data_IF_530209734316
#
_entry.id   IF_530209734316
#
_cell.length_a   1.000
_cell.length_b   1.000
_cell.length_c   1.000
_cell.angle_alpha   90.00
_cell.angle_beta   90.00
_cell.angle_gamma   90.00
#
_symmetry.space_group_name_H-M   'P 1'
#
loop_
_entity.id
_entity.type
_entity.pdbx_description
1 polymer ?
#
# COMPACT_ATOMS: atom_id res chain seq x y z
N UNK A 1 8.58 -26.06 0.85
CA UNK A 1 8.34 -24.79 0.57
C UNK A 1 7.86 -24.35 -1.29
N UNK A 2 8.01 -25.16 -2.43
CA UNK A 2 7.85 -25.21 -3.31
C UNK A 2 6.29 -25.81 -3.73
N UNK A 3 5.38 -26.64 -2.55
CA UNK A 3 4.20 -26.89 -2.84
C UNK A 3 3.11 -25.94 -2.27
N UNK A 4 3.50 -24.50 -1.61
CA UNK A 4 2.49 -23.98 -0.50
C UNK A 4 2.40 -22.90 -2.02
N UNK A 5 2.84 -22.62 -3.03
CA UNK A 5 2.03 -21.55 -3.46
C UNK A 5 1.60 -21.73 -5.15
N UNK A 6 1.75 -23.32 -5.18
CA UNK A 6 1.10 -23.60 -6.55
C UNK A 6 -0.42 -23.64 -6.67
N UNK A 7 -1.06 -22.98 -5.73
CA UNK A 7 -2.39 -22.71 -5.58
C UNK A 7 -2.74 -20.98 -6.12
N UNK A 8 -2.02 -20.11 -5.47
CA UNK A 8 -2.08 -18.90 -5.59
C UNK A 8 -2.26 -18.44 -7.79
N UNK A 9 -3.55 -17.94 -7.93
CA UNK A 9 -3.37 -17.15 -9.28
C UNK A 9 -2.66 -15.78 -9.45
N UNK A 10 -2.59 -15.56 -10.77
CA UNK A 10 -2.80 -14.07 -10.68
C UNK A 10 -4.00 -13.87 -11.45
N UNK A 11 -4.53 -12.66 -11.33
CA UNK A 11 -5.94 -12.41 -12.35
C UNK A 11 -5.94 -10.57 -11.69
N UNK A 12 -6.60 -9.97 -13.00
CA UNK A 12 -7.24 -8.30 -13.15
C UNK A 12 -8.72 -9.22 -12.74
N UNK A 13 -9.42 -8.56 -11.45
CA UNK A 13 -10.22 -8.24 -11.14
C UNK A 13 -11.07 -7.06 -11.83
N UNK A 14 -12.37 -7.92 -11.94
CA UNK A 14 -13.52 -7.04 -12.93
C UNK A 14 -14.11 -5.98 -12.03
N UNK A 15 -14.58 -4.46 -12.48
CA UNK A 15 -15.02 -3.83 -12.42
C UNK A 15 -16.52 -4.57 -11.87
N UNK A 16 -16.92 -4.24 -9.85
CA UNK A 16 -18.17 -4.30 -9.78
C UNK A 16 -18.81 -3.70 -8.71
N UNK A 17 -19.89 -3.54 -8.81
CA UNK A 17 -20.88 -2.92 -7.71
C UNK A 17 -21.12 -3.41 -6.56
N UNK A 18 -21.26 -3.07 -5.81
CA UNK A 18 -21.20 -3.18 -4.11
C UNK A 18 -21.90 -2.50 -3.53
N UNK A 19 -22.78 -2.92 -2.75
CA UNK A 19 -23.91 -2.10 -1.67
C UNK A 19 -22.63 -2.43 -0.32
N UNK A 20 -21.98 -1.48 0.39
CA UNK A 20 -21.40 -2.08 2.04
C UNK A 20 -21.27 -0.71 2.61
N UNK A 21 -21.00 -1.53 4.03
CA UNK A 21 -20.68 -0.97 4.81
C UNK A 21 -18.95 -0.70 5.22
N UNK A 22 -18.36 0.36 5.39
CA UNK A 22 -17.25 0.68 6.11
C UNK A 22 -17.20 1.36 7.09
N UNK A 23 -16.98 0.37 8.21
CA UNK A 23 -16.52 0.78 9.80
C UNK A 23 -15.85 -0.25 10.29
N UNK A 24 -14.42 -0.16 11.38
CA UNK A 24 -13.89 -0.21 12.13
C UNK A 24 -14.76 -1.62 12.81
N UNK A 25 -13.89 -2.53 13.08
CA UNK A 25 -14.40 -3.41 13.52
C UNK A 25 -12.99 -4.50 14.53
N UNK A 26 -13.59 -5.06 15.52
CA UNK A 26 -12.61 -5.67 16.08
C UNK A 26 -12.87 -6.72 16.51
N UNK A 27 -13.77 -7.76 16.39
CA UNK A 27 -14.29 -9.04 16.14
C UNK A 27 -14.53 -9.82 14.97
N UNK A 28 -14.50 -11.09 14.97
CA UNK A 28 -15.04 -11.50 13.35
C UNK A 28 -16.69 -11.64 13.48
N UNK A 29 -17.11 -11.54 14.24
CA UNK A 29 -18.44 -11.65 14.85
C UNK A 29 -19.04 -10.64 14.08
N UNK A 30 -18.65 -9.21 14.74
CA UNK A 30 -18.95 -8.03 14.30
C UNK A 30 -18.97 -7.93 12.60
N UNK A 31 -18.52 -8.64 11.52
CA UNK A 31 -18.29 -9.04 10.42
C UNK A 31 -19.64 -9.69 10.29
N UNK A 32 -20.28 -10.84 10.71
CA UNK A 32 -20.66 -12.11 10.54
C UNK A 32 -22.67 -11.04 11.14
N UNK A 33 -22.13 -10.31 11.93
CA UNK A 33 -23.67 -9.66 11.82
C UNK A 33 -24.19 -8.81 11.23
N UNK A 34 -23.01 -8.02 10.64
CA UNK A 34 -22.95 -6.96 9.80
C UNK A 34 -23.59 -7.52 8.42
N UNK A 35 -22.93 -8.62 8.27
CA UNK A 35 -23.61 -9.41 6.65
C UNK A 35 -24.79 -10.21 6.64
N UNK A 36 -24.93 -10.36 7.67
CA UNK A 36 -26.56 -10.93 8.30
C UNK A 36 -27.34 -10.13 7.91
N UNK A 37 -27.42 -8.48 9.12
CA UNK A 37 -27.99 -7.50 8.96
C UNK A 37 -28.31 -7.33 7.38
N UNK A 38 -27.16 -6.78 6.84
CA UNK A 38 -26.91 -6.34 5.23
C UNK A 38 -28.19 -6.94 4.31
N UNK A 39 -27.60 -8.86 4.22
CA UNK A 39 -28.48 -9.86 3.92
C UNK A 39 -30.59 -9.62 3.59
N UNK A 40 -30.64 -9.32 5.25
CA UNK A 40 -32.21 -8.65 5.20
C UNK A 40 -32.59 -7.82 4.46
N UNK A 41 -31.52 -6.54 4.73
CA UNK A 41 -32.11 -5.31 3.60
C UNK A 41 -31.92 -5.09 2.52
N UNK A 42 -30.89 -6.19 1.98
CA UNK A 42 -30.83 -6.07 0.52
C UNK A 42 -31.85 -7.12 -0.49
N UNK A 43 -31.80 -8.22 0.16
CA UNK A 43 -32.76 -9.31 -0.50
C UNK A 43 -32.35 -9.88 -1.74
N UNK A 44 -32.95 -9.66 -2.59
CA UNK A 44 -33.41 -9.69 -3.99
C UNK A 44 -32.03 -9.01 -5.11
N UNK A 45 -31.71 -7.72 -4.48
CA UNK A 45 -30.58 -7.50 -5.02
C UNK A 45 -29.07 -7.90 -4.58
N UNK A 46 -28.80 -9.20 -4.00
CA UNK A 46 -27.58 -9.78 -4.17
C UNK A 46 -27.03 -10.46 -5.47
N UNK A 47 -26.00 -9.93 -5.82
CA UNK A 47 -25.95 -10.52 -7.22
C UNK A 47 -24.87 -11.12 -6.87
N UNK A 48 -24.04 -11.94 -5.90
CA UNK A 48 -22.94 -12.46 -5.36
C UNK A 48 -22.82 -13.06 -4.24
N UNK A 49 -21.65 -13.73 -3.77
CA UNK A 49 -21.12 -13.93 -2.20
C UNK A 49 -20.73 -12.56 -1.57
N UNK A 50 -20.97 -12.82 -0.44
CA UNK A 50 -20.57 -12.12 0.82
C UNK A 50 -19.11 -11.68 0.54
N UNK A 51 -18.94 -10.29 1.08
CA UNK A 51 -17.40 -9.88 1.30
C UNK A 51 -16.92 -9.33 2.59
N UNK A 52 -15.65 -9.38 2.80
CA UNK A 52 -14.71 -8.28 3.27
C UNK A 52 -13.84 -7.57 3.02
N UNK A 53 -13.68 -6.53 2.76
CA UNK A 53 -12.45 -6.10 2.57
C UNK A 53 -12.00 -5.16 3.71
N UNK A 54 -10.25 -5.84 3.72
CA UNK A 54 -9.68 -5.53 4.94
C UNK A 54 -8.63 -4.06 4.25
N UNK A 55 -8.66 -2.60 5.03
CA UNK A 55 -7.65 -1.94 4.87
C UNK A 55 -6.69 -1.71 5.77
N UNK A 56 -5.06 -1.87 5.03
CA UNK A 56 -4.13 -2.00 6.05
C UNK A 56 -3.81 -0.03 5.89
N UNK A 57 -3.15 0.19 6.97
CA UNK A 57 -2.29 1.47 7.72
C UNK A 57 -3.50 2.67 7.91
N UNK A 58 -4.58 2.25 8.44
CA UNK A 58 -6.10 3.08 8.72
C UNK A 58 -5.61 3.42 9.93
N UNK A 59 -5.96 4.41 10.89
CA UNK A 59 -5.88 5.01 12.31
C UNK A 59 -6.92 4.36 13.19
N UNK A 60 -7.69 3.26 12.96
CA UNK A 60 -8.97 2.91 13.64
C UNK A 60 -8.61 2.04 14.75
N UNK A 61 -8.92 1.62 15.65
CA UNK A 61 -9.20 0.63 16.81
C UNK A 61 -9.94 -0.97 16.59
N UNK A 62 -9.18 -1.27 16.13
CA UNK A 62 -9.49 -2.47 15.25
C UNK A 62 -8.85 -2.91 13.98
N UNK A 63 -9.46 -3.16 12.70
CA UNK A 63 -9.59 -3.48 11.82
C UNK A 63 -10.28 -2.69 11.13
N UNK A 64 -9.74 -2.01 10.02
CA UNK A 64 -11.06 -1.16 9.03
C UNK A 64 -11.51 -2.35 7.85
N UNK A 65 -12.48 -2.55 7.83
CA UNK A 65 -13.06 -3.14 7.04
C UNK A 65 -14.52 -2.39 6.59
N UNK A 66 -14.56 -3.05 5.11
CA UNK A 66 -15.75 -3.08 4.18
C UNK A 66 -16.56 -4.07 4.27
N UNK A 67 -17.87 -4.24 4.31
CA UNK A 67 -18.23 -5.47 4.47
C UNK A 67 -19.57 -5.15 3.51
N UNK A 68 -19.61 -6.35 2.39
CA UNK A 68 -21.25 -5.89 1.41
C UNK A 68 -21.33 -6.81 0.96
N UNK A 69 -22.17 -6.83 -0.45
CA UNK A 69 -22.75 -7.68 -1.05
C UNK A 69 -22.55 -7.11 -2.70
N UNK A 70 -21.89 -8.04 -3.65
CA UNK A 70 -22.43 -7.47 -4.87
C UNK A 70 -23.75 -7.04 -5.13
N UNK A 71 -23.84 -6.19 -5.95
CA UNK A 71 -25.39 -5.68 -6.80
C UNK A 71 -25.51 -5.84 -7.83
N UNK A 72 -26.97 -5.85 -8.55
CA UNK A 72 -26.84 -5.65 -10.34
C UNK A 72 -27.59 -3.94 -10.11
N UNK A 73 -27.33 -3.25 -8.77
CA UNK A 73 -28.20 -1.95 -8.84
C UNK A 73 -27.53 -0.77 -7.93
N UNK A 74 -28.16 0.03 -8.08
CA UNK A 74 -26.83 1.42 -6.48
C UNK A 74 -28.55 1.07 -5.62
N UNK A 75 -27.89 1.36 -4.77
CA UNK A 75 -29.10 0.90 -3.56
C UNK A 75 -28.26 2.46 -2.48
N UNK A 76 -29.09 2.62 -1.43
CA UNK A 76 -28.83 4.07 -0.53
C UNK A 76 -29.76 3.48 0.49
N UNK A 77 -29.24 2.68 1.68
CA UNK A 77 -30.39 3.35 2.95
C UNK A 77 -29.58 3.05 4.09
N UNK A 78 -29.53 3.96 5.13
CA UNK A 78 -29.26 4.01 6.01
C UNK A 78 -27.50 4.32 6.16
N UNK A 79 -26.69 3.55 6.56
CA UNK A 79 -25.13 3.45 6.54
C UNK A 79 -24.84 2.65 5.07
N UNK A 80 -26.22 1.86 4.45
CA UNK A 80 -25.41 0.73 3.43
C UNK A 80 -25.60 2.05 2.06
N UNK A 81 -24.46 2.07 1.03
CA UNK A 81 -24.25 2.80 0.43
C UNK A 81 -23.68 1.92 -0.77
N UNK A 82 -23.99 1.74 -2.19
CA UNK A 82 -23.83 1.68 -3.21
C UNK A 82 -22.29 2.25 -3.98
N UNK A 83 -21.56 1.92 -4.48
CA UNK A 83 -19.91 2.34 -5.22
C UNK A 83 -19.78 1.21 -6.18
N UNK A 84 -18.82 1.70 -7.26
CA UNK A 84 -17.78 0.54 -7.91
C UNK A 84 -16.94 0.36 -6.52
N UNK A 85 -16.59 -0.72 -7.26
CA UNK A 85 -14.65 -1.33 -6.96
C UNK A 85 -14.42 -1.57 -8.68
N UNK A 86 -13.12 -0.47 -8.51
CA UNK A 86 -12.23 -0.81 -9.99
C UNK A 86 -11.83 -2.19 -10.37
N UNK A 87 -11.63 -2.26 -11.43
CA UNK A 87 -10.77 -3.09 -12.20
C UNK A 87 -9.63 -3.23 -11.79
N UNK A 88 -9.03 -4.53 -11.18
CA UNK A 88 -7.36 -4.25 -10.42
C UNK A 88 -6.65 -5.62 -10.68
N UNK A 89 -5.46 -5.16 -10.57
CA UNK A 89 -4.45 -6.84 -10.50
C UNK A 89 -4.05 -7.05 -9.19
N UNK A 90 -4.68 -8.52 -8.82
CA UNK A 90 -4.71 -9.24 -7.94
C UNK A 90 -3.85 -10.27 -8.04
N UNK A 91 -3.54 -11.02 -6.72
CA UNK A 91 -3.23 -12.25 -6.25
C UNK A 91 -4.65 -12.88 -5.49
N UNK A 92 -5.00 -14.27 -6.24
CA UNK A 92 -6.30 -14.67 -5.95
C UNK A 92 -5.80 -16.40 -5.83
N UNK A 93 -6.54 -16.80 -4.27
CA UNK A 93 -6.86 -17.80 -3.90
C UNK A 93 -8.17 -18.42 -3.53
N UNK A 94 -8.81 -19.83 -3.47
CA UNK A 94 -9.97 -19.77 -3.57
C UNK A 94 -9.85 -21.56 -2.58
N UNK A 95 -10.29 -21.61 -1.55
CA UNK A 95 -10.25 -22.72 -0.24
C UNK A 95 -11.41 -23.01 0.08
N UNK A 96 -11.38 -24.31 0.06
CA UNK A 96 -12.25 -25.26 1.37
C UNK A 96 -11.73 -25.31 2.21
N UNK A 97 -11.77 -24.75 3.58
CA UNK A 97 -11.21 -25.32 5.02
C UNK A 97 -11.37 -24.24 6.01
N UNK A 98 -10.97 -23.99 7.32
CA UNK A 98 -11.56 -23.32 8.27
C UNK A 98 -10.89 -22.22 8.49
N UNK A 99 -11.34 -20.69 9.66
CA UNK A 99 -11.16 -19.78 9.68
C UNK A 99 -10.18 -19.89 9.62
N UNK A 100 -9.04 -20.80 10.63
CA UNK A 100 -7.70 -21.01 10.63
C UNK A 100 -6.94 -20.84 8.80
N UNK A 101 -7.39 -21.94 8.13
CA UNK A 101 -7.15 -21.98 6.61
C UNK A 101 -6.75 -20.61 6.13
N UNK A 102 -8.32 -19.89 6.53
CA UNK A 102 -8.27 -18.63 5.54
C UNK A 102 -7.41 -17.62 6.03
N UNK A 103 -6.78 -17.49 7.49
CA UNK A 103 -6.03 -16.45 8.01
C UNK A 103 -4.90 -16.90 7.58
N UNK A 104 -4.08 -18.06 7.40
CA UNK A 104 -2.99 -18.85 6.91
C UNK A 104 -3.04 -18.40 5.40
N UNK A 105 -4.33 -18.41 4.54
CA UNK A 105 -3.66 -18.10 3.22
C UNK A 105 -3.50 -16.46 2.92
N UNK A 106 -4.12 -15.57 4.01
CA UNK A 106 -3.56 -14.29 3.62
C UNK A 106 -2.43 -13.89 4.17
N UNK A 107 -1.93 -14.50 5.30
CA UNK A 107 -0.08 -14.80 5.67
C UNK A 107 0.64 -15.39 3.96
N UNK A 108 0.35 -16.73 3.46
CA UNK A 108 0.68 -16.85 2.12
C UNK A 108 0.71 -16.12 1.16
N UNK A 109 -0.35 -15.73 0.98
CA UNK A 109 -0.48 -14.98 -0.70
C UNK A 109 0.39 -13.34 0.16
N UNK A 110 -0.05 -12.88 0.88
CA UNK A 110 1.32 -11.92 1.07
C UNK A 110 2.55 -11.88 0.70
N UNK A 111 3.22 -13.15 1.31
CA UNK A 111 4.40 -13.94 1.22
C UNK A 111 4.78 -13.91 -0.17
N UNK A 112 4.19 -14.51 -0.92
CA UNK A 112 4.16 -14.59 -2.23
C UNK A 112 4.48 -13.48 -3.50
N UNK A 113 3.59 -12.59 -2.64
CA UNK A 113 3.87 -11.25 -3.25
C UNK A 113 5.08 -10.77 -3.06
N UNK A 114 5.33 -11.38 -1.79
CA UNK A 114 6.67 -10.36 -1.24
C UNK A 114 8.02 -11.04 -1.90
N UNK A 115 8.14 -12.81 -2.24
CA UNK A 115 9.10 -13.21 -3.14
C UNK A 115 8.64 -12.74 -4.68
N UNK A 116 7.82 -11.83 -5.49
CA UNK A 116 7.70 -11.72 -6.69
C UNK A 116 8.06 -9.65 -5.98
N UNK A 117 8.40 -9.27 -5.21
CA UNK A 117 8.79 -7.77 -5.02
C UNK A 117 6.96 -7.28 -5.22
N UNK A 118 6.37 -7.71 -5.21
CA UNK A 118 5.19 -6.85 -5.52
C UNK A 118 4.51 -6.20 -3.97
N UNK A 119 4.47 -5.04 -3.65
CA UNK A 119 4.01 -4.58 -2.54
C UNK A 119 2.45 -4.39 -2.62
N UNK A 120 1.63 -4.83 -1.71
CA UNK A 120 0.31 -4.24 -1.43
C UNK A 120 -0.27 -3.44 -1.70
N UNK A 121 -1.40 -3.38 -2.41
CA UNK A 121 -2.06 -2.27 -2.68
C UNK A 121 -2.78 -1.35 -1.11
N UNK A 122 -2.04 -1.61 -0.13
CA UNK A 122 -2.68 -1.46 1.20
C UNK A 122 -4.21 -2.20 1.42
N UNK A 123 -4.70 -2.89 0.87
CA UNK A 123 -5.63 -3.94 0.84
C UNK A 123 -5.79 -5.06 0.16
N UNK A 124 -6.65 -5.91 0.94
CA UNK A 124 -6.87 -7.39 0.65
C UNK A 124 -8.43 -7.77 0.77
N UNK A 125 -9.54 -8.81 -0.34
CA UNK A 125 -10.58 -8.78 0.29
C UNK A 125 -10.79 -10.19 0.43
N UNK A 126 -11.49 -10.70 1.45
CA UNK A 126 -12.03 -11.88 1.63
C UNK A 126 -13.45 -11.84 0.52
N UNK A 127 -13.68 -13.23 -0.17
CA UNK A 127 -15.18 -13.47 -0.54
C UNK A 127 -15.78 -14.75 -0.08
N UNK A 128 -16.71 -14.72 0.33
CA UNK A 128 -17.08 -16.24 1.34
C UNK A 128 -18.24 -16.83 0.64
N UNK A 129 -18.05 -17.57 -0.52
CA UNK A 129 -18.89 -18.42 -1.05
C UNK A 129 -19.83 -19.27 -0.34
N UNK A 130 -19.31 -20.34 0.98
CA UNK A 130 -20.58 -20.79 1.63
C UNK A 130 -19.98 -20.59 2.88
N UNK A 131 -20.56 -20.86 4.52
CA UNK A 131 -20.22 -21.48 5.43
C UNK A 131 -20.30 -20.40 6.27
N UNK A 132 -19.48 -19.29 5.79
CA UNK A 132 -19.26 -18.75 6.73
C UNK A 132 -20.42 -17.40 7.20
N UNK A 133 -21.91 -17.40 6.86
CA UNK A 133 -22.89 -16.40 7.54
C UNK A 133 -23.72 -17.38 8.43
N UNK A 134 -23.67 -18.53 7.87
CA UNK A 134 -24.02 -20.01 8.68
C UNK A 134 -22.87 -20.55 10.29
N UNK A 135 -21.95 -19.91 10.21
CA UNK A 135 -20.88 -20.27 10.84
C UNK A 135 -20.76 -21.69 11.19
N UNK A 136 -20.37 -22.32 9.68
CA UNK A 136 -19.85 -23.59 9.63
C UNK A 136 -18.07 -23.14 10.05
N UNK A 137 -17.82 -24.77 10.46
CA UNK A 137 -16.69 -25.43 10.69
C UNK A 137 -15.81 -24.95 9.56
N UNK A 138 -16.69 -25.32 8.43
CA UNK A 138 -16.24 -25.46 7.07
C UNK A 138 -16.90 -24.28 6.00
N UNK A 139 -15.67 -23.40 5.11
CA UNK A 139 -15.79 -22.29 4.37
C UNK A 139 -15.21 -22.95 3.50
N UNK A 140 -16.01 -22.35 2.31
CA UNK A 140 -15.18 -22.08 0.69
C UNK A 140 -15.27 -20.75 0.38
N UNK A 141 -13.72 -20.23 0.86
CA UNK A 141 -13.32 -18.57 0.85
C UNK A 141 -12.58 -18.92 -0.66
N UNK A 142 -12.49 -17.45 -0.75
CA UNK A 142 -11.25 -17.00 -1.89
C UNK A 142 -10.73 -15.35 -0.72
N UNK A 143 -9.40 -15.38 -1.31
CA UNK A 143 -8.69 -14.45 -1.00
C UNK A 143 -8.23 -13.52 -2.32
N UNK A 144 -8.52 -12.20 -2.50
CA UNK A 144 -8.07 -11.43 -3.34
C UNK A 144 -7.28 -10.30 -2.52
N UNK A 145 -6.35 -10.93 -3.17
CA UNK A 145 -5.00 -9.54 -2.74
C UNK A 145 -4.33 -8.47 -3.46
N UNK A 146 -4.62 -7.50 -3.59
CA UNK A 146 -4.11 -6.38 -4.65
C UNK A 146 -2.88 -6.05 -4.58
N UNK A 147 -2.72 -5.30 -6.02
CA UNK A 147 -1.15 -5.65 -6.00
C UNK A 147 -0.96 -3.89 -6.49
N UNK A 148 -0.02 -3.45 -5.91
CA UNK A 148 0.80 -1.68 -6.16
C UNK A 148 1.05 -2.14 -7.82
N UNK A 149 0.79 -1.84 -8.85
CA UNK A 149 1.83 -2.17 -9.62
C UNK A 149 2.33 -1.03 -10.11
N UNK A 150 3.53 -0.75 -9.21
CA UNK A 150 4.42 0.48 -9.34
C UNK A 150 5.34 -0.03 -10.51
N UNK A 151 5.21 -0.56 -11.46
CA UNK A 151 5.74 -0.17 -12.79
C UNK A 151 4.52 0.35 -13.70
N UNK A 152 3.54 0.21 -13.96
CA UNK A 152 2.69 0.71 -14.69
C UNK A 152 2.74 2.03 -14.46
N UNK A 153 2.65 2.35 -13.22
CA UNK A 153 2.35 4.06 -12.38
C UNK A 153 4.02 4.74 -13.09
N UNK A 154 4.88 4.29 -12.72
CA UNK A 154 6.29 4.47 -12.95
C UNK A 154 6.07 5.08 -14.48
N UNK A 155 5.90 3.85 -15.35
CA UNK A 155 5.70 4.44 -16.85
C UNK A 155 4.86 5.57 -17.50
N UNK A 156 3.58 5.08 -16.71
CA UNK A 156 2.91 6.81 -16.70
C UNK A 156 3.21 8.06 -16.37
N UNK A 157 3.77 7.96 -15.41
CA UNK A 157 4.73 9.47 -14.67
C UNK A 157 5.44 9.28 -15.45
N UNK A 158 6.71 8.78 -15.57
CA UNK A 158 7.75 8.74 -16.67
C UNK A 158 6.92 9.64 -18.01
N UNK A 159 5.77 8.86 -18.62
CA UNK A 159 5.42 9.71 -19.89
C UNK A 159 5.14 11.35 -19.36
N UNK A 160 4.41 11.44 -18.53
CA UNK A 160 3.64 12.61 -18.03
C UNK A 160 5.03 13.55 -17.80
N UNK A 161 6.22 13.73 -16.71
CA UNK A 161 6.57 14.23 -16.48
C UNK A 161 8.11 14.52 -16.77
N UNK A 162 8.45 13.46 -17.71
CA UNK A 162 9.86 13.28 -18.42
C UNK A 162 9.69 14.07 -19.88
N UNK A 163 10.45 14.25 -21.34
CA UNK A 163 10.32 14.54 -22.48
C UNK A 163 10.23 12.74 -23.27
N UNK A 164 9.83 12.92 -24.48
CA UNK A 164 9.43 11.79 -25.31
C UNK A 164 11.03 10.95 -25.56
N UNK A 165 12.07 11.50 -25.14
CA UNK A 165 13.21 10.61 -25.61
C UNK A 165 13.60 10.00 -24.54
N UNK A 166 13.02 10.02 -23.04
CA UNK A 166 13.32 9.43 -21.56
C UNK A 166 12.48 8.38 -21.76
N UNK A 167 11.51 8.75 -21.79
CA UNK A 167 10.30 7.65 -22.22
C UNK A 167 10.62 6.80 -23.06
N UNK A 168 10.79 6.85 -23.94
CA UNK A 168 11.23 6.11 -25.33
C UNK A 168 12.46 5.06 -25.27
N UNK A 169 13.39 5.79 -24.07
CA UNK A 169 14.58 5.21 -23.48
C UNK A 169 14.19 3.95 -22.68
N UNK A 170 13.10 4.25 -22.06
CA UNK A 170 12.68 3.70 -20.90
C UNK A 170 11.92 2.48 -21.23
N UNK A 171 11.20 2.33 -22.24
CA UNK A 171 10.22 1.25 -23.02
C UNK A 171 11.34 0.56 -23.93
N UNK A 172 12.39 1.06 -24.32
CA UNK A 172 13.79 0.44 -25.03
C UNK A 172 14.11 -0.63 -24.18
N UNK A 173 13.74 -0.71 -22.51
CA UNK A 173 14.12 -1.84 -22.36
C UNK A 173 13.46 -3.28 -22.27
N UNK A 174 12.62 -3.38 -23.16
CA UNK A 174 11.50 -3.93 -23.21
C UNK A 174 10.02 -3.94 -21.74
N UNK A 175 9.13 -5.11 -21.71
CA UNK A 175 7.95 -5.04 -21.22
C UNK A 175 8.62 -4.87 -19.74
N UNK A 176 7.85 -4.23 -18.58
CA UNK A 176 8.18 -4.43 -17.40
C UNK A 176 8.53 -6.12 -16.89
N UNK A 177 8.70 -6.80 -16.37
CA UNK A 177 8.50 -8.24 -15.63
C UNK A 177 6.73 -8.29 -15.34
N UNK A 178 6.64 -9.51 -15.95
CA UNK A 178 5.10 -10.04 -15.87
C UNK A 178 5.48 -9.99 -14.03
N UNK A 179 3.41 -10.10 -13.48
CA UNK A 179 3.29 -10.19 -11.88
C UNK A 179 3.88 -11.51 -11.54
N UNK A 180 4.38 -13.15 -12.23
CA UNK A 180 4.10 -14.01 -11.95
C UNK A 180 5.75 -14.16 -12.33
N UNK A 181 6.38 -13.20 -12.61
CA UNK A 181 7.91 -13.42 -12.56
C UNK A 181 8.45 -13.20 -11.37
N UNK A 182 9.55 -14.08 -11.05
CA UNK A 182 10.69 -13.54 -9.65
C UNK A 182 10.70 -12.28 -9.34
N UNK A 183 11.12 -11.95 -8.00
CA UNK A 183 11.50 -10.25 -7.81
C UNK A 183 12.57 -10.03 -8.31
N UNK A 184 13.63 -11.01 -8.53
CA UNK A 184 15.29 -10.52 -9.08
C UNK A 184 15.40 -9.92 -10.42
N UNK A 185 14.04 -10.43 -11.48
CA UNK A 185 14.09 -10.42 -12.86
C UNK A 185 13.38 -8.60 -12.89
N UNK A 186 12.57 -8.42 -11.62
CA UNK A 186 11.88 -7.12 -11.60
C UNK A 186 12.62 -5.74 -11.20
N UNK A 187 13.44 -6.24 -10.16
CA UNK A 187 14.42 -5.42 -9.35
C UNK A 187 15.60 -5.04 -10.45
N UNK A 188 16.27 -6.36 -11.32
CA UNK A 188 16.99 -5.65 -12.53
C UNK A 188 16.45 -4.64 -13.33
N UNK A 189 15.07 -5.00 -13.72
CA UNK A 189 14.10 -3.64 -14.63
C UNK A 189 14.25 -2.54 -14.13
N UNK A 190 13.71 -2.25 -12.61
CA UNK A 190 13.86 -1.62 -11.77
C UNK A 190 15.11 -0.56 -11.93
N UNK A 191 15.85 -1.11 -11.22
CA UNK A 191 17.83 -0.71 -11.74
C UNK A 191 17.37 0.21 -13.07
N UNK A 192 17.70 -0.53 -13.87
CA UNK A 192 17.95 -0.10 -15.25
C UNK A 192 16.95 1.35 -15.74
N UNK A 193 15.80 1.23 -15.25
CA UNK A 193 14.60 1.72 -15.68
C UNK A 193 15.10 3.71 -14.79
N UNK A 194 15.91 3.23 -13.67
CA UNK A 194 15.50 4.41 -12.72
C UNK A 194 17.00 4.89 -12.76
N UNK A 195 18.15 4.06 -13.75
CA UNK A 195 19.35 5.08 -14.16
C UNK A 195 19.06 5.55 -15.73
N UNK A 196 18.39 4.85 -16.10
CA UNK A 196 18.17 5.70 -17.31
C UNK A 196 17.14 7.23 -16.78
N UNK A 197 16.49 7.08 -16.17
CA UNK A 197 15.90 8.43 -15.62
C UNK A 197 16.63 9.33 -15.15
N UNK A 198 17.55 8.82 -13.87
CA UNK A 198 19.10 9.78 -13.58
C UNK A 198 19.43 10.48 -14.69
N UNK A 199 20.08 9.41 -15.75
CA UNK A 199 20.98 10.39 -17.03
C UNK A 199 19.95 11.24 -17.91
N UNK A 200 18.96 10.82 -18.11
CA UNK A 200 18.32 11.94 -18.53
C UNK A 200 16.88 12.96 -18.19
N UNK A 201 17.24 12.96 -16.66
CA UNK A 201 16.07 14.04 -16.19
C UNK A 201 16.99 15.01 -15.16
N UNK A 202 16.07 15.78 -14.80
CA UNK A 202 16.41 16.63 -13.66
C UNK A 202 15.92 16.13 -12.54
N UNK A 203 16.65 16.59 -11.33
CA UNK A 203 16.39 16.20 -9.93
C UNK A 203 15.01 16.77 -9.85
N UNK A 204 14.21 17.23 -9.95
CA UNK A 204 12.96 17.88 -9.85
C UNK A 204 11.76 16.49 -10.59
N UNK A 205 12.22 16.38 -11.78
CA UNK A 205 11.43 15.02 -12.48
C UNK A 205 11.09 13.78 -11.78
N UNK A 206 12.83 13.97 -11.68
CA UNK A 206 12.88 12.46 -10.72
C UNK A 206 11.67 12.07 -9.61
N UNK A 207 12.28 13.02 -8.97
CA UNK A 207 11.20 13.41 -7.71
C UNK A 207 9.84 13.42 -8.13
N UNK A 208 9.58 14.19 -8.92
CA UNK A 208 7.92 14.13 -9.49
C UNK A 208 7.38 12.62 -9.50
N UNK A 209 8.31 11.93 -10.60
CA UNK A 209 7.82 10.77 -11.28
C UNK A 209 8.10 9.57 -10.13
N UNK A 210 9.37 9.68 -9.18
CA UNK A 210 8.96 8.02 -8.65
C UNK A 210 8.49 8.44 -7.42
N UNK A 211 8.16 9.90 -6.57
CA UNK A 211 6.99 10.09 -5.51
C UNK A 211 5.29 9.53 -5.77
N UNK A 212 5.28 9.81 -7.40
CA UNK A 212 3.99 9.53 -7.78
C UNK A 212 3.79 8.05 -7.53
N UNK A 213 4.57 6.99 -7.88
CA UNK A 213 5.02 5.43 -7.85
C UNK A 213 4.21 5.40 -6.42
N UNK A 214 4.50 6.38 -5.25
CA UNK A 214 4.32 5.61 -3.63
C UNK A 214 3.24 4.72 -3.76
N UNK A 215 2.72 4.36 -2.64
CA UNK A 215 1.82 3.68 -1.97
C UNK A 215 0.24 4.63 -2.16
N UNK A 216 -0.23 4.64 -2.10
CA UNK A 216 -1.64 5.43 -1.83
C UNK A 216 -1.93 5.16 -0.42
N UNK A 217 -1.58 6.73 0.53
CA UNK A 217 -1.75 6.75 2.10
C UNK A 217 -3.33 6.80 2.05
N UNK A 218 -3.83 6.14 2.98
CA UNK A 218 -5.24 6.19 3.37
C UNK A 218 -5.65 7.39 3.98
N UNK A 219 -6.76 8.22 2.95
CA UNK A 219 -7.15 9.17 3.31
C UNK A 219 -7.37 9.50 4.83
N UNK A 220 -8.27 8.39 5.18
CA UNK A 220 -8.25 8.41 6.94
C UNK A 220 -7.09 8.62 7.50
N UNK A 221 -6.00 8.14 7.13
CA UNK A 221 -4.81 9.30 8.18
C UNK A 221 -4.83 10.27 7.77
N UNK A 222 -4.64 10.86 6.59
CA UNK A 222 -4.10 12.21 6.31
C UNK A 222 -5.30 13.01 7.23
N UNK A 223 -6.42 12.69 7.01
CA UNK A 223 -7.95 13.93 7.63
C UNK A 223 -7.31 13.54 9.17
N UNK A 224 -6.90 12.89 9.98
CA UNK A 224 -6.22 13.03 10.98
C UNK A 224 -5.25 14.41 11.57
N UNK A 225 -4.33 13.97 10.50
CA UNK A 225 -3.14 15.07 10.55
C UNK A 225 -4.23 16.83 10.29
N UNK A 226 -4.57 16.56 9.10
CA UNK A 226 -5.24 17.67 8.57
C UNK A 226 -6.79 18.76 9.82
N UNK A 227 -7.28 17.76 10.25
CA UNK A 227 -7.80 18.11 11.64
C UNK A 227 -6.86 18.66 12.77
N UNK A 228 -5.77 18.14 12.98
CA UNK A 228 -4.85 19.07 14.17
C UNK A 228 -4.13 20.54 13.15
N UNK A 229 -3.75 20.60 12.02
CA UNK A 229 -3.36 21.41 11.11
C UNK A 229 -4.60 22.66 11.35
N UNK A 230 -5.70 22.49 10.89
CA UNK A 230 -6.64 23.12 11.03
C UNK A 230 -7.67 23.97 11.85
N UNK A 231 -6.87 22.75 12.59
CA UNK A 231 -7.77 23.31 14.61
C UNK A 231 -6.61 24.16 14.92
N UNK A 232 -4.93 24.02 14.53
CA UNK A 232 -4.72 24.72 15.21
C UNK A 232 -3.29 25.95 14.70
N UNK A 233 -3.86 26.13 13.13
CA UNK A 233 -3.07 26.65 12.44
C UNK A 233 -1.24 26.22 12.78
N UNK A 234 -1.32 24.96 13.03
CA UNK A 234 0.64 24.68 13.57
C UNK A 234 1.00 23.89 12.53
N UNK A 235 2.17 23.71 12.41
CA UNK A 235 2.26 22.18 11.43
C UNK A 235 3.59 21.63 12.74
N UNK A 236 4.30 22.24 13.66
CA UNK A 236 4.80 22.08 14.95
C UNK A 236 3.77 21.21 15.36
N UNK A 237 2.28 21.62 15.83
CA UNK A 237 1.10 20.39 16.27
C UNK A 237 1.08 19.09 15.86
N UNK A 238 1.05 19.15 14.15
CA UNK A 238 1.06 18.15 13.12
C UNK A 238 2.19 17.10 13.30
N UNK A 239 3.42 17.86 13.51
CA UNK A 239 4.40 17.19 14.12
C UNK A 239 4.45 16.29 14.96
N UNK A 240 4.33 17.20 16.09
CA UNK A 240 4.27 16.28 17.59
C UNK A 240 3.04 15.49 17.97
N UNK A 241 1.83 15.24 17.17
CA UNK A 241 1.20 14.40 17.16
C UNK A 241 1.85 13.06 16.32
N UNK A 242 2.12 13.40 14.95
CA UNK A 242 3.40 12.22 14.33
C UNK A 242 4.30 11.73 15.26
N UNK A 243 4.99 12.13 15.71
CA UNK A 243 5.89 12.19 17.14
C UNK A 243 5.47 11.41 18.16
N UNK A 244 4.25 11.61 19.00
CA UNK A 244 3.94 10.50 19.65
C UNK A 244 2.94 9.68 19.41
N UNK A 245 2.51 9.63 17.83
CA UNK A 245 2.11 8.07 17.07
C UNK A 245 3.13 7.39 17.12
N UNK A 246 4.33 7.14 16.66
CA UNK A 246 5.65 6.84 16.88
C UNK A 246 6.40 6.69 17.42
N UNK A 247 6.30 6.81 19.19
CA UNK A 247 7.17 6.70 19.63
C UNK A 247 8.40 5.79 19.48
N UNK A 248 9.36 6.19 19.97
CA UNK A 248 10.41 4.94 19.70
C UNK A 248 10.91 4.15 19.07
N UNK A 249 9.96 4.77 17.52
CA UNK A 249 10.57 4.06 16.27
C UNK A 249 11.13 5.43 15.43
N UNK A 250 11.06 6.06 15.83
CA UNK A 250 12.50 7.57 15.26
C UNK A 250 13.57 6.97 15.06
N UNK A 251 14.70 7.74 14.64
CA UNK A 251 16.28 7.58 14.92
C UNK A 251 16.51 8.74 15.04
N UNK A 252 15.82 9.83 13.70
CA UNK A 252 15.68 11.29 14.18
C UNK A 252 14.57 11.39 13.71
N UNK A 253 14.18 12.46 14.77
CA UNK A 253 12.94 13.03 14.59
C UNK A 253 12.68 13.91 13.72
N UNK A 254 11.26 14.05 12.95
CA UNK A 254 10.80 14.77 11.72
C UNK A 254 11.12 16.34 12.54
N UNK A 255 11.05 17.95 12.17
CA UNK A 255 11.38 18.51 12.68
C UNK A 255 11.14 20.33 11.37
N UNK A 256 10.85 21.59 11.74
CA UNK A 256 10.43 22.67 11.21
C UNK A 256 11.91 22.97 10.80
N UNK A 257 12.25 23.88 10.10
CA UNK A 257 13.02 24.70 9.85
C UNK A 257 12.56 25.56 8.69
N UNK A 258 12.05 26.97 9.07
CA UNK A 258 11.56 28.16 8.11
C UNK A 258 10.75 27.35 7.37
N UNK A 259 10.80 27.19 6.05
CA UNK A 259 9.62 26.64 5.42
C UNK A 259 9.97 25.35 4.30
N UNK A 260 10.62 24.62 5.94
CA UNK A 260 10.85 23.48 5.09
C UNK A 260 10.73 22.42 6.50
N UNK A 261 10.07 21.28 6.16
CA UNK A 261 9.71 20.37 6.97
C UNK A 261 10.70 19.03 6.90
N UNK A 262 11.67 18.54 7.23
CA UNK A 262 12.86 17.64 7.64
C UNK A 262 11.80 16.23 8.11
N UNK A 263 11.62 15.76 7.34
CA UNK A 263 10.57 13.93 7.60
C UNK A 263 11.52 12.67 7.41
N UNK A 264 11.65 12.51 8.61
CA UNK A 264 12.40 11.35 8.44
C UNK A 264 11.20 9.73 8.43
N UNK A 265 11.99 8.81 8.10
CA UNK A 265 11.23 7.26 8.04
C UNK A 265 11.51 7.03 9.12
N UNK A 266 10.29 6.53 9.95
CA UNK A 266 10.32 5.60 10.90
C UNK A 266 10.21 3.89 10.45
N UNK A 267 11.41 3.28 11.65
CA UNK A 267 12.18 2.24 11.18
C UNK A 267 10.90 1.00 11.12
N UNK A 268 10.77 0.29 10.18
CA UNK A 268 9.65 -0.90 10.46
C UNK A 268 9.71 -1.70 11.45
N UNK A 269 10.90 -2.23 11.76
CA UNK A 269 11.36 -3.09 12.97
C UNK A 269 12.79 -2.35 13.50
N UNK A 270 12.19 -1.80 14.98
CA UNK A 270 13.03 -0.76 15.78
C UNK A 270 14.03 -2.09 16.28
N UNK A 271 13.51 -2.95 16.57
CA UNK A 271 14.48 -3.76 17.57
C UNK A 271 15.93 -4.58 16.69
N UNK A 272 15.45 -5.25 15.34
CA UNK A 272 16.27 -5.85 14.27
C UNK A 272 17.22 -4.67 13.99
N UNK A 273 16.39 -4.01 14.00
CA UNK A 273 17.62 -2.58 13.32
C UNK A 273 18.69 -2.27 14.35
N UNK A 274 18.28 -2.30 15.22
CA UNK A 274 19.60 -1.90 16.78
C UNK A 274 20.21 -2.97 16.76
N UNK A 275 19.47 -4.29 16.36
CA UNK A 275 20.59 -5.43 16.49
C UNK A 275 21.55 -5.89 15.32
N UNK A 276 21.22 -5.82 14.32
CA UNK A 276 21.47 -5.44 12.79
C UNK A 276 23.14 -5.11 13.22
N UNK A 277 23.97 -5.82 12.21
CA UNK A 277 25.18 -5.96 12.58
C UNK A 277 26.20 -5.33 11.03
N UNK A 278 25.04 -5.37 10.00
CA UNK A 278 25.41 -5.46 8.69
C UNK A 278 24.59 -4.07 8.23
N UNK A 279 25.16 -3.42 7.23
CA UNK A 279 23.90 -2.35 6.56
C UNK A 279 22.49 -3.43 5.61
N UNK A 280 23.17 -4.54 5.12
CA UNK A 280 21.88 -5.45 4.84
C UNK A 280 20.98 -5.60 6.13
N UNK A 281 21.40 -6.75 6.81
CA UNK A 281 20.50 -6.13 8.06
C UNK A 281 19.39 -4.79 8.60
N UNK A 282 20.52 -4.36 8.39
CA UNK A 282 19.71 -2.80 8.45
C UNK A 282 18.51 -2.28 8.16
N UNK A 283 18.92 -2.34 6.50
CA UNK A 283 18.26 -2.19 4.97
C UNK A 283 16.80 -2.68 5.18
N UNK A 284 17.29 -3.84 5.65
CA UNK A 284 15.87 -5.09 5.84
C UNK A 284 15.21 -5.28 6.89
N UNK A 285 15.66 -4.38 8.17
CA UNK A 285 15.05 -3.93 9.44
C UNK A 285 13.96 -2.81 9.44
N UNK A 286 14.80 -1.58 8.38
CA UNK A 286 14.40 0.05 7.89
C UNK A 286 13.34 -0.04 7.11
N UNK A 287 13.19 -1.00 5.98
CA UNK A 287 12.49 -0.63 5.03
C UNK A 287 11.31 -1.30 4.99
N UNK A 288 10.13 -0.97 4.38
CA UNK A 288 8.58 -2.02 4.50
C UNK A 288 8.77 -2.47 2.73
N UNK A 289 9.47 -2.02 2.04
CA UNK A 289 9.38 -2.15 0.16
C UNK A 289 9.65 -3.67 -0.08
N UNK A 290 9.06 -5.04 -0.49
CA UNK A 290 9.94 -5.97 -0.89
C UNK A 290 11.05 -6.06 -1.98
N UNK A 291 10.91 -5.29 -3.08
CA UNK A 291 11.51 -5.24 -4.06
C UNK A 291 13.06 -4.51 -3.57
N UNK A 292 13.21 -3.54 -2.49
CA UNK A 292 14.00 -3.17 -1.98
C UNK A 292 15.34 -4.38 -1.44
N UNK A 293 14.76 -5.38 -0.96
CA UNK A 293 15.17 -6.36 -0.25
C UNK A 293 16.06 -7.51 -1.42
N UNK A 294 15.42 -7.66 -2.62
CA UNK A 294 15.96 -8.24 -4.30
C UNK A 294 17.12 -6.91 -4.04
N UNK A 295 17.07 -6.21 -4.25
CA UNK A 295 18.25 -4.96 -4.43
C UNK A 295 19.07 -4.46 -3.30
N UNK A 296 19.72 -5.15 -2.40
CA UNK A 296 20.08 -4.22 -1.43
C UNK A 296 21.26 -3.46 -1.41
N UNK A 297 21.90 -4.58 -2.51
CA UNK A 297 23.36 -3.73 -2.71
C UNK A 297 23.38 -2.82 -3.77
N UNK A 298 22.36 -3.26 -4.37
CA UNK A 298 22.15 -1.95 -5.51
C UNK A 298 20.98 -1.13 -5.80
N UNK A 299 20.56 -1.06 -5.06
CA UNK A 299 19.05 -0.06 -5.16
C UNK A 299 19.58 1.21 -5.41
N UNK A 300 19.11 2.18 -6.29
CA UNK A 300 19.97 3.05 -6.73
C UNK A 300 19.11 3.78 -5.60
N UNK A 301 20.03 5.00 -4.83
CA UNK A 301 19.68 5.89 -3.97
C UNK A 301 17.99 6.87 -4.66
N UNK A 302 17.88 7.24 -5.74
CA UNK A 302 16.72 8.15 -6.21
C UNK A 302 15.37 7.15 -6.25
N UNK A 303 15.69 5.53 -6.54
CA UNK A 303 14.62 4.45 -5.84
C UNK A 303 13.91 5.28 -4.26
N UNK A 304 14.38 5.44 -3.49
CA UNK A 304 14.10 5.56 -2.76
C UNK A 304 13.18 7.13 -2.43
N UNK A 305 13.11 8.22 -3.74
CA UNK A 305 11.95 8.94 -3.49
C UNK A 305 10.39 8.43 -3.37
N UNK A 306 10.27 7.15 -3.79
CA UNK A 306 8.76 6.62 -3.11
C UNK A 306 8.71 6.39 -1.86
N UNK A 307 9.65 6.59 -1.01
CA UNK A 307 9.08 6.76 0.83
C UNK A 307 8.84 8.42 0.69
N UNK A 308 9.48 9.19 0.00
CA UNK A 308 9.36 10.62 0.04
C UNK A 308 7.55 11.05 -0.29
N UNK A 309 7.31 10.08 -1.39
CA UNK A 309 5.88 10.24 -2.24
C UNK A 309 4.75 9.95 -0.94
N UNK A 310 5.01 9.17 0.01
CA UNK A 310 4.30 8.79 1.36
C UNK A 310 4.46 10.14 2.44
N UNK A 311 5.53 10.99 2.30
CA UNK A 311 5.75 12.05 2.59
C UNK A 311 4.45 13.04 1.82
N UNK A 312 4.68 13.22 0.75
CA UNK A 312 4.10 14.08 -0.01
C UNK A 312 3.02 14.63 0.15
N UNK A 313 2.32 13.18 0.22
CA UNK A 313 1.07 12.68 0.14
C UNK A 313 0.06 13.52 1.53
N UNK A 314 1.02 12.62 2.34
CA UNK A 314 0.25 13.64 3.86
C UNK A 314 0.05 14.87 3.80
N UNK A 315 1.09 15.84 3.48
CA UNK A 315 2.00 17.46 3.70
C UNK A 315 0.92 17.76 2.34
N UNK A 316 0.55 17.77 1.26
CA UNK A 316 -0.05 17.84 0.70
C UNK A 316 -1.48 17.39 0.84
N UNK A 317 -1.96 16.79 1.54
CA UNK A 317 -3.14 16.39 2.16
C UNK A 317 -3.51 17.39 3.37
N UNK A 318 -2.51 17.64 4.44
CA UNK A 318 -2.86 18.40 5.46
C UNK A 318 -2.91 20.03 5.12
N UNK A 319 -1.94 20.44 3.86
CA UNK A 319 -1.62 21.61 3.56
C UNK A 319 -2.83 22.10 2.23
N UNK A 320 -3.97 21.31 1.47
CA UNK A 320 -4.34 21.73 0.61
C UNK A 320 -3.54 22.20 -0.42
N UNK A 321 -2.34 22.25 -0.67
CA UNK A 321 -1.46 22.17 -2.08
C UNK A 321 -0.48 21.47 -2.68
N UNK A 322 0.14 21.50 -3.49
CA UNK A 322 1.20 20.57 -3.74
C UNK A 322 2.59 21.26 -2.95
N UNK A 323 3.80 19.95 -2.78
CA UNK A 323 4.38 20.30 -2.07
C UNK A 323 5.90 19.69 -2.90
N UNK A 324 7.09 20.33 -2.64
CA UNK A 324 8.30 19.91 -3.39
C UNK A 324 8.86 18.91 -2.65
N UNK A 325 9.40 17.58 -2.86
CA UNK A 325 10.14 16.62 -1.86
C UNK A 325 11.72 16.66 -2.74
N UNK A 326 12.70 16.67 -1.71
CA UNK A 326 14.10 16.48 -2.11
C UNK A 326 14.41 15.44 -1.13
N UNK A 327 15.04 14.13 -1.75
CA UNK A 327 16.42 13.17 -1.09
C UNK A 327 17.08 13.78 -0.30
N UNK A 328 17.05 13.43 1.10
CA UNK A 328 18.36 14.16 1.84
C UNK A 328 19.37 13.08 2.41
N UNK A 329 18.98 11.73 2.44
CA UNK A 329 19.55 10.66 3.48
C UNK A 329 18.59 9.56 3.12
N UNK A 330 19.10 8.54 2.64
CA UNK A 330 18.85 6.75 2.66
C UNK A 330 19.41 5.83 3.21
N UNK A 331 18.62 4.98 3.81
CA UNK A 331 19.55 3.70 4.95
C UNK A 331 20.73 2.97 3.32
N UNK A 332 19.81 3.28 1.96
CA UNK A 332 20.57 2.18 0.69
C UNK A 332 21.75 2.97 0.32
N UNK A 333 22.48 4.08 1.10
CA UNK A 333 23.46 4.92 0.43
C UNK A 333 24.43 4.49 1.78
N UNK A 334 23.98 4.41 2.80
CA UNK A 334 24.76 3.74 4.39
C UNK A 334 24.53 5.07 5.11
N UNK A 335 23.51 5.46 5.21
CA UNK A 335 22.86 6.41 5.74
C UNK A 335 22.21 5.35 7.21
N UNK A 336 22.36 6.21 8.39
CA UNK A 336 21.70 5.68 9.74
C UNK A 336 19.59 5.40 9.15
N UNK A 337 19.55 6.34 8.60
CA UNK A 337 17.89 6.95 8.39
C UNK A 337 17.96 7.36 7.08
N UNK A 338 16.37 7.00 6.33
CA UNK A 338 15.69 7.91 5.38
C UNK A 338 15.28 9.19 6.12
N UNK A 339 15.58 10.67 5.04
CA UNK A 339 15.06 11.11 5.41
C UNK A 339 14.90 12.31 4.25
N UNK A 340 13.91 13.23 4.17
CA UNK A 340 13.29 13.95 2.99
C UNK A 340 13.24 15.37 3.51
N UNK A 341 13.78 16.47 2.54
CA UNK A 341 13.21 17.80 3.11
C UNK A 341 11.98 17.85 1.85
N UNK A 342 10.87 18.62 2.33
CA UNK A 342 9.57 18.71 2.03
C UNK A 342 9.85 20.73 2.09
N UNK A 343 9.29 21.35 0.85
CA UNK A 343 9.51 22.86 0.74
C UNK A 343 7.72 23.31 0.90
N UNK A 344 7.01 23.36 1.82
CA UNK A 344 6.16 24.04 1.39
C UNK A 344 5.69 25.53 1.37
#
# INVERSE_FOLDING_TARGET
>A
MENAFDEIGFATTEEMLIASIRQPVKTREEIIDRLQNMKQVLKDRIAGPPFAIFYFDTPVDGFDVETGFPVDSEFSIDEISSRAIDASDAFVVRKQGSMKDLRKSVVQISEFAGTRGIPSALRYMEIYHSGFLDESSELDFEIVYYLHNWQARFLSYVEQFTNQSTYEAIIGLGKPPDTLEPAEKRADWVKKAISILEEKSSERQISEVICSCAHVRPKEDIEVYRKVFEETGSLEEVLKVQIQKFKGRWIEEPYIEGNKIYMTKVVRDIDSYRKGKTQKERIKAHCFCPMVFEMLDETPPKFCYCGGGWARQMWEGVLGYPVDVKLVKTVVDGSDTCAWEITI
#
